data_IF_834865863989
#
_entry.id   IF_834865863989
#
_cell.length_a   1.000
_cell.length_b   1.000
_cell.length_c   1.000
_cell.angle_alpha   90.00
_cell.angle_beta   90.00
_cell.angle_gamma   90.00
#
_symmetry.space_group_name_H-M   'P 1'
#
loop_
_entity.id
_entity.type
_entity.pdbx_description
1 polymer ?
#
# COMPACT_ATOMS: atom_id res chain seq x y z
N UNK A 1 49.06 79.21 35.16
CA UNK A 1 49.02 78.12 34.50
C UNK A 1 48.31 76.94 34.42
N UNK A 2 48.39 76.38 35.65
CA UNK A 2 47.31 74.79 36.63
C UNK A 2 46.27 75.51 36.21
N UNK A 3 45.60 76.31 36.64
CA UNK A 3 44.24 76.41 36.97
C UNK A 3 43.40 76.70 35.34
N UNK A 4 44.05 76.74 34.51
CA UNK A 4 43.57 77.32 32.90
C UNK A 4 43.32 75.78 32.28
N UNK A 5 44.79 74.71 32.49
CA UNK A 5 44.37 73.80 32.28
C UNK A 5 43.38 72.75 32.71
N UNK A 6 43.00 73.03 34.53
CA UNK A 6 41.91 72.30 34.93
C UNK A 6 40.30 72.31 34.51
N UNK A 7 40.71 73.57 34.50
CA UNK A 7 39.21 74.28 33.64
C UNK A 7 39.37 73.55 32.07
N UNK A 8 39.99 73.39 31.15
CA UNK A 8 40.18 73.02 29.93
C UNK A 8 40.13 71.46 29.90
N UNK A 9 40.39 70.71 31.46
CA UNK A 9 40.24 69.28 31.11
C UNK A 9 38.66 68.58 31.72
N UNK A 10 38.12 70.07 32.72
CA UNK A 10 37.04 69.85 33.14
C UNK A 10 36.04 70.25 31.47
N UNK A 11 35.72 70.84 31.02
CA UNK A 11 35.55 71.07 29.78
C UNK A 11 35.26 69.99 28.91
N UNK A 12 36.39 69.42 28.59
CA UNK A 12 37.06 68.58 27.88
C UNK A 12 35.96 67.06 28.49
N UNK A 13 35.68 66.63 29.87
CA UNK A 13 35.15 65.66 30.55
C UNK A 13 33.51 65.95 30.33
N UNK A 14 33.54 67.09 30.47
CA UNK A 14 31.91 67.70 30.23
C UNK A 14 31.41 67.36 28.74
N UNK A 15 32.36 67.78 27.61
CA UNK A 15 32.03 67.80 26.60
C UNK A 15 31.62 66.00 26.29
N UNK A 16 33.00 64.91 26.59
CA UNK A 16 32.98 64.11 26.64
C UNK A 16 31.55 63.22 26.84
N UNK A 17 31.17 63.26 27.84
CA UNK A 17 30.09 63.00 29.17
C UNK A 17 28.76 63.48 28.07
N UNK A 18 28.38 64.77 27.92
CA UNK A 18 27.54 65.40 27.02
C UNK A 18 27.75 64.32 25.57
N UNK A 19 28.63 64.31 25.37
CA UNK A 19 28.91 62.85 23.88
C UNK A 19 28.19 61.53 23.87
N UNK A 20 28.90 61.28 25.27
CA UNK A 20 28.21 59.90 25.27
C UNK A 20 27.22 59.88 25.62
N UNK A 21 26.13 60.44 26.73
CA UNK A 21 25.45 60.89 27.10
C UNK A 21 24.11 61.11 25.44
N UNK A 22 24.63 61.60 24.67
CA UNK A 22 24.04 61.85 23.21
C UNK A 22 23.86 60.95 22.59
N UNK A 23 25.18 59.83 22.83
CA UNK A 23 25.11 58.61 22.18
C UNK A 23 24.30 57.57 22.54
N UNK A 24 24.18 57.64 24.12
CA UNK A 24 23.53 56.96 24.88
C UNK A 24 21.77 57.02 24.78
N UNK A 25 21.09 58.50 24.22
CA UNK A 25 19.69 59.11 24.31
C UNK A 25 19.51 59.13 22.92
N UNK A 26 20.54 58.56 21.64
CA UNK A 26 20.57 58.43 20.70
C UNK A 26 20.13 56.33 20.14
N UNK A 27 20.61 55.94 20.86
CA UNK A 27 20.85 54.49 20.20
C UNK A 27 19.56 53.61 21.24
N UNK A 28 18.66 54.66 22.92
CA UNK A 28 17.88 54.17 23.72
C UNK A 28 16.67 54.54 22.68
N UNK A 29 16.55 55.72 22.20
CA UNK A 29 14.88 55.70 21.21
C UNK A 29 15.16 54.99 20.40
N UNK A 30 15.81 54.22 19.57
CA UNK A 30 15.64 52.98 18.89
C UNK A 30 16.51 51.29 19.16
N UNK A 31 15.52 51.55 20.66
CA UNK A 31 15.42 50.14 21.13
C UNK A 31 14.93 49.11 20.71
N UNK A 32 13.94 49.19 20.08
CA UNK A 32 12.78 48.62 19.25
C UNK A 32 13.05 48.63 17.32
N UNK A 33 14.48 49.03 16.99
CA UNK A 33 14.50 49.52 15.67
C UNK A 33 15.51 48.07 14.78
N UNK A 34 15.00 47.61 14.18
CA UNK A 34 15.85 46.11 13.41
C UNK A 34 16.93 47.31 12.71
N UNK A 35 18.29 46.43 12.26
CA UNK A 35 19.61 46.71 11.70
C UNK A 35 19.21 46.49 10.44
N UNK A 36 19.35 47.41 9.28
CA UNK A 36 19.26 47.15 7.96
C UNK A 36 20.25 45.46 7.80
N UNK A 37 19.48 45.01 6.57
CA UNK A 37 19.91 43.95 6.29
C UNK A 37 19.69 42.45 7.18
N UNK A 38 18.65 42.87 8.17
CA UNK A 38 17.78 41.65 9.08
C UNK A 38 16.52 41.19 8.30
N UNK A 39 16.48 39.77 7.81
CA UNK A 39 15.46 39.44 7.25
C UNK A 39 14.77 37.85 8.43
N UNK A 40 13.71 38.00 7.87
CA UNK A 40 12.62 36.76 8.82
C UNK A 40 12.52 35.98 7.69
N UNK A 41 12.72 34.71 7.04
CA UNK A 41 13.07 33.70 6.01
C UNK A 41 13.11 34.85 4.77
N UNK A 42 12.00 34.76 3.75
CA UNK A 42 12.01 36.08 2.89
C UNK A 42 12.34 37.09 3.18
N UNK A 43 11.48 37.44 4.26
CA UNK A 43 10.81 38.86 4.77
C UNK A 43 11.74 39.76 4.91
N UNK A 44 12.35 41.03 4.56
CA UNK A 44 13.10 42.08 4.33
C UNK A 44 12.24 42.70 6.20
N UNK A 45 13.45 42.77 7.07
CA UNK A 45 12.75 43.40 8.39
C UNK A 45 13.44 44.43 8.64
N UNK A 46 14.55 44.52 8.06
CA UNK A 46 15.62 46.08 8.19
C UNK A 46 15.12 47.02 7.98
N UNK A 47 15.57 47.97 9.15
CA UNK A 47 14.82 49.78 8.93
C UNK A 47 13.51 49.26 9.53
N UNK A 48 12.82 49.06 10.23
CA UNK A 48 11.57 48.89 10.68
C UNK A 48 11.79 48.76 11.85
N UNK A 49 10.75 49.14 12.55
CA UNK A 49 10.47 48.86 14.10
C UNK A 49 10.11 47.77 14.33
N UNK A 50 10.00 47.18 15.40
CA UNK A 50 9.58 46.08 16.01
C UNK A 50 7.44 45.72 15.77
N UNK A 51 6.72 46.60 15.70
CA UNK A 51 5.41 46.62 15.70
C UNK A 51 5.33 46.87 13.82
N UNK A 52 5.81 47.67 13.24
CA UNK A 52 6.26 47.56 11.62
C UNK A 52 6.31 46.38 11.20
N UNK A 53 7.61 45.71 11.72
CA UNK A 53 7.92 43.93 10.94
C UNK A 53 7.33 43.35 11.58
N UNK A 54 6.23 43.13 13.00
CA UNK A 54 5.16 42.26 13.14
C UNK A 54 4.12 42.10 12.19
N UNK A 55 3.79 43.32 11.81
CA UNK A 55 2.44 43.63 10.68
C UNK A 55 3.42 42.97 9.12
N UNK A 56 4.64 43.07 8.77
CA UNK A 56 5.00 42.55 7.49
C UNK A 56 5.12 41.27 7.46
N UNK A 57 5.58 40.76 8.59
CA UNK A 57 6.11 39.19 9.06
C UNK A 57 4.51 38.61 8.50
N UNK A 58 3.20 38.98 9.45
CA UNK A 58 2.23 38.74 9.34
C UNK A 58 1.97 38.02 8.12
N UNK A 59 1.40 39.58 7.01
CA UNK A 59 1.44 39.70 5.90
C UNK A 59 1.97 39.13 4.66
N UNK A 60 3.60 38.39 4.93
CA UNK A 60 3.58 37.82 3.82
C UNK A 60 4.42 36.52 3.95
N UNK A 61 4.01 36.18 5.49
CA UNK A 61 4.27 34.59 5.91
C UNK A 61 3.31 34.15 5.94
N UNK A 62 2.27 34.77 7.13
CA UNK A 62 1.54 33.87 7.90
C UNK A 62 0.12 33.73 6.76
N UNK A 63 -0.05 34.71 5.73
CA UNK A 63 -1.47 35.06 5.22
C UNK A 63 -1.37 34.14 4.17
N UNK A 64 -0.29 33.58 3.22
CA UNK A 64 -0.35 32.97 2.32
C UNK A 64 -0.36 31.14 2.90
N UNK A 65 0.38 31.41 4.18
CA UNK A 65 -0.30 29.74 4.74
C UNK A 65 -1.63 29.35 5.06
N UNK A 66 -2.40 30.61 5.07
CA UNK A 66 -3.80 30.67 5.67
C UNK A 66 -4.44 29.60 4.53
N UNK A 67 -4.22 30.20 3.00
CA UNK A 67 -4.53 29.58 1.57
C UNK A 67 -4.85 28.07 1.85
N UNK A 68 -5.59 27.16 1.88
CA UNK A 68 -5.70 25.42 2.13
C UNK A 68 -4.83 25.14 1.16
N UNK A 69 -4.02 24.04 1.62
CA UNK A 69 -3.04 23.67 0.43
C UNK A 69 -3.70 21.97 -0.30
N UNK A 70 -3.89 22.07 -1.30
CA UNK A 70 -4.87 21.25 -2.32
C UNK A 70 -3.73 20.11 -2.56
N UNK A 71 -4.33 18.92 -2.73
CA UNK A 71 -3.59 17.68 -2.66
C UNK A 71 -4.24 17.28 -3.90
N UNK A 72 -3.68 17.25 -5.10
CA UNK A 72 -4.37 16.85 -6.30
C UNK A 72 -3.46 15.15 -6.80
N UNK A 73 -4.98 14.68 -6.97
CA UNK A 73 -4.05 12.92 -7.36
C UNK A 73 -5.45 12.41 -8.37
N UNK A 74 -5.07 12.50 -9.99
CA UNK A 74 -5.77 12.65 -10.77
C UNK A 74 -6.47 14.08 -11.30
N UNK A 75 -7.89 13.63 -11.01
CA UNK A 75 -8.91 14.30 -11.20
C UNK A 75 -9.77 15.07 -9.50
N UNK A 76 -9.37 13.87 -8.94
CA UNK A 76 -9.56 14.38 -7.70
C UNK A 76 -8.75 15.63 -6.66
N UNK A 77 -9.26 16.51 -6.01
CA UNK A 77 -8.58 17.64 -4.98
C UNK A 77 -9.06 16.90 -3.27
N UNK A 78 -8.04 17.36 -2.97
CA UNK A 78 -8.02 17.11 -1.52
C UNK A 78 -7.52 18.39 -0.85
N UNK A 79 -8.80 19.26 0.00
CA UNK A 79 -8.28 20.20 0.41
C UNK A 79 -7.59 20.08 2.02
N UNK A 80 -6.55 20.85 2.34
CA UNK A 80 -6.24 20.83 3.89
C UNK A 80 -6.08 22.20 4.44
N UNK A 81 -6.95 22.46 4.95
CA UNK A 81 -7.34 24.26 5.67
C UNK A 81 -6.21 24.28 6.33
N UNK A 82 -5.64 25.32 6.83
CA UNK A 82 -4.52 26.05 8.09
C UNK A 82 -5.43 25.57 8.83
N UNK A 83 -6.77 25.88 9.29
CA UNK A 83 -6.87 25.76 10.57
C UNK A 83 -7.42 23.96 11.05
N UNK A 84 -7.53 23.22 9.85
CA UNK A 84 -7.41 21.76 10.20
C UNK A 84 -5.72 21.09 10.46
N UNK A 85 -4.95 21.68 9.59
CA UNK A 85 -3.71 21.94 9.93
C UNK A 85 -3.11 21.69 11.09
N UNK A 86 -3.86 23.32 11.55
CA UNK A 86 -3.55 24.11 12.89
C UNK A 86 -2.16 24.51 12.58
N UNK A 87 -2.04 25.49 11.90
CA UNK A 87 -0.86 26.29 11.38
C UNK A 87 -0.54 27.59 12.61
N UNK A 88 0.29 27.67 12.81
CA UNK A 88 0.69 28.65 14.35
C UNK A 88 2.09 29.40 13.23
N UNK A 89 2.37 30.23 13.55
CA UNK A 89 3.73 31.39 13.30
C UNK A 89 3.86 31.81 14.65
N UNK A 90 5.39 32.05 15.36
CA UNK A 90 5.54 32.71 16.54
C UNK A 90 6.40 33.45 15.76
N UNK A 91 5.19 34.82 15.41
CA UNK A 91 5.82 36.22 14.71
C UNK A 91 6.51 36.58 16.09
N UNK A 92 5.78 37.01 17.01
CA UNK A 92 6.92 37.98 18.09
C UNK A 92 7.74 37.37 18.69
N UNK A 93 7.90 35.85 18.56
CA UNK A 93 9.49 35.61 18.97
C UNK A 93 10.73 35.71 17.61
N UNK A 94 9.93 35.46 16.42
CA UNK A 94 10.78 35.89 15.29
C UNK A 94 11.41 37.24 14.87
N UNK A 95 10.42 38.29 15.66
CA UNK A 95 10.71 39.82 15.47
C UNK A 95 12.04 40.06 16.74
N UNK A 96 11.15 39.31 18.11
CA UNK A 96 11.92 39.87 18.93
C UNK A 96 13.67 38.91 18.82
N UNK A 97 13.87 37.90 18.24
CA UNK A 97 15.13 37.73 17.91
C UNK A 97 16.09 38.54 16.86
N UNK A 98 15.00 39.28 15.81
CA UNK A 98 15.40 40.29 15.15
C UNK A 98 16.11 41.42 15.72
N UNK A 99 15.28 41.97 16.42
CA UNK A 99 15.66 42.89 17.63
C UNK A 99 16.83 42.54 18.42
N UNK A 100 16.89 41.65 19.13
CA UNK A 100 18.38 40.86 19.78
C UNK A 100 19.56 41.06 18.64
N UNK A 101 19.46 40.44 17.78
CA UNK A 101 20.39 40.43 16.62
C UNK A 101 21.26 41.80 16.42
N UNK A 102 20.46 42.64 16.09
CA UNK A 102 20.04 43.92 15.86
C UNK A 102 21.37 44.79 16.98
N UNK A 103 20.55 44.45 18.45
CA UNK A 103 21.44 44.80 19.33
C UNK A 103 22.60 44.49 20.00
N UNK A 104 23.12 43.34 18.84
CA UNK A 104 24.49 42.99 19.65
C UNK A 104 25.60 43.72 18.93
N UNK A 105 26.80 43.97 20.63
CA UNK A 105 28.05 44.94 20.44
C UNK A 105 27.38 46.11 21.07
N UNK A 106 28.43 47.26 21.46
CA UNK A 106 28.24 48.05 22.25
C UNK A 106 27.72 49.34 21.78
N UNK A 107 27.38 50.09 22.67
CA UNK A 107 26.37 51.23 22.44
C UNK A 107 26.87 51.79 21.47
N UNK A 108 28.42 52.31 21.28
CA UNK A 108 29.10 52.77 20.02
C UNK A 108 29.52 52.51 19.06
N UNK A 109 29.19 51.09 18.75
CA UNK A 109 29.17 50.62 17.93
C UNK A 109 28.12 50.18 16.75
N UNK A 110 27.08 50.60 18.15
CA UNK A 110 25.83 50.46 17.13
C UNK A 110 25.33 51.73 16.29
N UNK A 111 25.57 53.00 17.24
CA UNK A 111 25.35 54.20 17.16
C UNK A 111 26.32 54.55 15.84
N UNK A 112 27.51 54.12 15.76
CA UNK A 112 28.43 53.87 14.48
C UNK A 112 28.06 53.68 13.18
N UNK A 113 27.70 52.49 13.35
CA UNK A 113 26.50 51.38 12.34
C UNK A 113 25.86 52.45 11.73
N UNK A 114 25.19 53.45 12.33
CA UNK A 114 23.92 53.82 12.31
C UNK A 114 23.78 55.31 11.56
N UNK A 115 24.94 55.68 12.25
CA UNK A 115 25.52 56.92 11.64
C UNK A 115 26.12 56.47 9.82
N UNK A 116 26.93 55.60 9.73
CA UNK A 116 27.64 55.54 8.19
C UNK A 116 26.74 54.30 7.53
N UNK A 117 25.36 53.93 7.93
CA UNK A 117 24.79 52.96 6.94
C UNK A 117 24.98 51.36 6.86
N UNK A 118 25.75 51.02 7.99
CA UNK A 118 26.30 49.52 8.20
C UNK A 118 24.89 48.85 8.27
N UNK A 119 25.49 47.32 8.10
CA UNK A 119 24.41 46.96 7.86
C UNK A 119 24.38 45.46 9.22
N UNK A 120 23.65 44.64 9.39
CA UNK A 120 23.66 43.50 10.35
C UNK A 120 23.34 42.09 9.12
N UNK A 121 23.69 41.31 8.51
CA UNK A 121 23.90 40.26 7.79
C UNK A 121 22.82 39.01 8.85
N UNK A 122 21.64 39.03 9.19
CA UNK A 122 21.50 38.20 10.09
C UNK A 122 20.09 37.53 8.69
N UNK A 123 19.73 36.30 8.97
CA UNK A 123 18.75 35.45 8.46
C UNK A 123 17.93 34.71 9.81
N UNK A 124 16.84 35.37 10.04
CA UNK A 124 15.90 34.16 11.35
C UNK A 124 14.98 33.40 10.22
N UNK A 125 15.39 31.77 10.49
CA UNK A 125 14.55 30.52 9.96
C UNK A 125 13.25 31.17 10.30
N UNK A 126 11.74 31.58 9.46
CA UNK A 126 10.41 31.10 9.81
C UNK A 126 10.50 29.63 10.94
N UNK A 127 10.00 29.87 12.48
CA UNK A 127 9.24 29.19 12.57
C UNK A 127 7.61 29.00 12.98
N UNK A 128 7.90 27.94 11.87
CA UNK A 128 6.30 27.17 11.70
C UNK A 128 5.56 26.26 12.30
N UNK A 129 4.54 25.88 13.24
CA UNK A 129 4.54 24.54 13.41
C UNK A 129 2.99 23.94 12.79
N UNK A 130 2.91 22.85 12.80
CA UNK A 130 1.61 21.99 12.33
C UNK A 130 1.52 21.16 12.79
N UNK A 131 0.16 20.63 12.47
CA UNK A 131 0.00 19.29 13.19
C UNK A 131 -0.08 17.92 12.23
N UNK A 132 0.86 16.99 13.00
CA UNK A 132 1.45 16.02 12.05
C UNK A 132 -0.02 14.53 12.40
N UNK A 133 -0.47 15.61 12.89
CA UNK A 133 -1.67 14.38 13.08
C UNK A 133 -2.87 14.72 11.92
N UNK A 134 -2.97 16.24 12.00
CA UNK A 134 -3.94 16.83 10.65
C UNK A 134 -3.00 15.85 9.23
N UNK A 135 -1.55 16.18 8.83
CA UNK A 135 -1.04 15.42 7.68
C UNK A 135 -1.41 13.90 7.95
N UNK A 136 -1.27 12.98 9.40
CA UNK A 136 -1.54 11.48 8.45
C UNK A 136 -3.29 11.44 8.40
N UNK A 137 -4.04 12.42 8.60
CA UNK A 137 -5.37 12.11 8.46
C UNK A 137 -5.92 12.24 6.79
N UNK A 138 -5.42 13.48 6.71
CA UNK A 138 -5.14 13.76 5.31
C UNK A 138 -4.86 12.81 4.08
N UNK A 139 -3.18 12.12 4.87
CA UNK A 139 -2.93 10.99 3.92
C UNK A 139 -3.69 9.91 3.99
N UNK A 140 -4.49 9.60 5.09
CA UNK A 140 -5.09 8.27 5.24
C UNK A 140 -6.44 8.58 4.48
N UNK A 141 -6.91 9.81 4.44
CA UNK A 141 -8.62 9.88 3.36
C UNK A 141 -7.86 10.25 2.42
N UNK A 142 -6.75 10.24 1.65
CA UNK A 142 -6.28 10.10 0.45
C UNK A 142 -6.01 8.64 -0.17
N UNK A 143 -5.77 8.15 0.72
CA UNK A 143 -5.21 6.24 0.47
C UNK A 143 -6.36 5.84 0.65
N UNK A 144 -7.50 5.74 1.32
CA UNK A 144 -8.86 5.23 1.44
C UNK A 144 -9.83 5.49 0.37
N UNK A 145 -9.59 6.98 -0.03
CA UNK A 145 -10.36 7.36 -1.24
C UNK A 145 -9.70 6.91 -2.83
N UNK A 146 -8.40 6.84 -3.12
CA UNK A 146 -7.88 7.17 -4.68
C UNK A 146 -6.96 5.35 -4.57
N UNK A 147 -7.05 4.59 -3.24
CA UNK A 147 -6.51 3.20 -3.51
C UNK A 147 -7.53 2.35 -3.88
N UNK A 148 -7.02 1.10 -4.67
CA UNK A 148 -8.34 0.06 -4.54
C UNK A 148 -7.20 -1.02 -4.62
N UNK A 149 -7.89 -2.34 -4.26
CA UNK A 149 -6.67 -3.56 -3.64
C UNK A 149 -6.48 -3.82 -5.24
N UNK A 150 -5.55 -4.95 -5.52
CA UNK A 150 -5.58 -5.72 -6.52
C UNK A 150 -6.27 -6.76 -6.41
N UNK A 151 -6.81 -7.85 -7.66
CA UNK A 151 -7.87 -9.18 -6.87
C UNK A 151 -6.60 -10.05 -7.86
N UNK A 152 -6.51 -11.06 -7.12
CA UNK A 152 -6.15 -12.29 -7.58
C UNK A 152 -6.85 -13.04 -8.73
N UNK A 153 -6.64 -13.31 -9.59
CA UNK A 153 -7.62 -14.25 -10.77
C UNK A 153 -7.51 -15.87 -9.34
N UNK A 154 -8.93 -16.23 -9.76
CA UNK A 154 -9.05 -17.85 -9.45
C UNK A 154 -10.09 -18.55 -10.13
N UNK A 155 -9.70 -19.81 -10.08
CA UNK A 155 -10.71 -20.48 -11.11
C UNK A 155 -11.54 -21.00 -9.67
N UNK A 156 -13.17 -21.19 -10.03
CA UNK A 156 -14.20 -21.52 -9.55
C UNK A 156 -14.80 -22.65 -10.03
N UNK A 157 -14.84 -24.00 -9.26
CA UNK A 157 -14.71 -25.31 -9.84
C UNK A 157 -16.45 -25.50 -9.71
N UNK A 158 -16.84 -26.29 -10.24
CA UNK A 158 -18.43 -26.78 -10.69
C UNK A 158 -18.71 -27.79 -11.29
N UNK A 159 -19.40 -28.27 -11.19
CA UNK A 159 -19.31 -29.82 -11.62
C UNK A 159 -19.27 -29.66 -13.41
N UNK A 160 -20.58 -28.90 -13.57
CA UNK A 160 -20.08 -28.65 -14.84
C UNK A 160 -19.56 -27.94 -15.91
N UNK A 161 -18.91 -26.83 -15.10
CA UNK A 161 -17.98 -25.78 -15.73
C UNK A 161 -17.12 -25.53 -14.64
N UNK A 162 -16.17 -24.79 -15.33
CA UNK A 162 -14.67 -24.25 -15.08
C UNK A 162 -15.13 -22.42 -14.98
N UNK A 163 -14.99 -21.69 -14.11
CA UNK A 163 -15.67 -20.16 -14.26
C UNK A 163 -13.99 -19.50 -13.41
N UNK A 164 -13.52 -18.74 -14.38
CA UNK A 164 -12.34 -17.57 -14.22
C UNK A 164 -12.93 -16.50 -13.85
N UNK A 165 -12.66 -16.16 -12.47
CA UNK A 165 -12.20 -14.71 -11.87
C UNK A 165 -11.26 -14.32 -12.27
N UNK A 166 -11.29 -13.32 -13.20
CA UNK A 166 -10.40 -12.39 -13.79
C UNK A 166 -9.46 -11.44 -12.90
N UNK A 167 -8.36 -11.33 -12.88
CA UNK A 167 -7.47 -10.75 -12.08
C UNK A 167 -7.37 -9.21 -12.46
N UNK A 168 -7.46 -7.92 -11.75
CA UNK A 168 -7.76 -6.71 -11.78
C UNK A 168 -6.43 -5.88 -10.90
N UNK A 169 -6.02 -5.20 -11.78
CA UNK A 169 -5.06 -4.56 -11.34
C UNK A 169 -5.43 -3.60 -10.47
N UNK A 170 -4.76 -3.20 -8.83
CA UNK A 170 -5.10 -2.66 -8.18
C UNK A 170 -4.31 -1.10 -8.01
N UNK A 171 -4.82 -0.70 -7.68
CA UNK A 171 -3.76 0.93 -7.57
C UNK A 171 -3.40 1.53 -5.68
N UNK A 172 -2.71 2.18 -5.47
CA UNK A 172 -2.20 3.10 -4.60
C UNK A 172 -1.19 4.02 -5.03
N UNK A 173 -1.35 4.90 -3.48
CA UNK A 173 -0.64 5.88 -2.60
C UNK A 173 0.48 5.78 -1.85
N UNK A 174 1.37 6.15 -2.25
CA UNK A 174 3.03 6.24 -1.60
C UNK A 174 2.47 7.03 -0.34
N UNK A 175 1.95 6.63 0.43
CA UNK A 175 1.68 7.49 1.75
C UNK A 175 2.82 8.55 2.11
N UNK A 176 4.41 7.64 2.21
CA UNK A 176 5.59 7.92 2.74
C UNK A 176 5.69 9.18 2.13
N UNK A 177 5.82 9.33 0.70
CA UNK A 177 6.02 10.14 -0.35
C UNK A 177 5.18 11.19 -0.37
N UNK A 178 4.22 11.16 -0.24
CA UNK A 178 2.69 11.96 -0.31
C UNK A 178 2.92 12.84 1.31
N UNK A 179 2.92 12.22 2.34
CA UNK A 179 3.35 13.26 3.26
C UNK A 179 4.96 13.98 3.62
N UNK A 180 5.58 13.16 3.00
CA UNK A 180 6.79 14.42 3.02
C UNK A 180 6.96 15.43 1.57
N UNK A 181 6.09 15.51 0.70
CA UNK A 181 5.38 16.48 -0.08
C UNK A 181 4.41 17.53 0.79
N UNK A 182 3.60 16.63 1.25
CA UNK A 182 2.63 17.45 2.32
C UNK A 182 3.38 18.89 3.45
N UNK A 183 4.12 17.75 4.08
CA UNK A 183 5.11 18.40 5.01
C UNK A 183 5.86 19.59 5.01
N UNK A 184 6.37 19.53 3.71
CA UNK A 184 7.50 20.22 2.96
C UNK A 184 6.46 21.90 2.18
N UNK A 185 5.46 21.73 1.92
CA UNK A 185 4.27 22.18 1.38
C UNK A 185 3.77 23.54 2.47
N UNK A 186 3.47 22.63 3.18
CA UNK A 186 2.70 23.31 5.34
C UNK A 186 3.67 24.73 5.65
N UNK A 187 5.11 24.43 5.78
CA UNK A 187 5.96 25.21 5.84
C UNK A 187 6.72 26.09 4.68
N UNK A 188 6.43 25.64 3.37
CA UNK A 188 6.99 26.54 2.02
C UNK A 188 5.90 28.02 1.77
N UNK A 189 5.98 28.99 2.27
CA UNK A 189 5.58 30.07 1.30
C UNK A 189 5.87 30.65 0.38
N UNK A 190 6.73 30.34 -0.38
CA UNK A 190 7.17 30.47 -2.05
C UNK A 190 6.15 29.08 -2.58
N UNK A 191 5.58 29.75 -3.46
CA UNK A 191 4.98 28.66 -4.64
C UNK A 191 3.57 28.34 -4.29
N UNK A 192 2.97 27.45 -5.33
CA UNK A 192 1.59 27.26 -5.43
C UNK A 192 0.98 25.97 -3.83
N UNK A 193 -0.18 26.78 -3.77
CA UNK A 193 -0.63 25.68 -2.60
C UNK A 193 -1.22 24.29 -3.54
N UNK A 194 -0.47 23.81 -3.82
CA UNK A 194 -1.18 22.69 -4.77
C UNK A 194 0.34 21.51 -4.57
N UNK A 195 -0.05 20.69 -4.21
CA UNK A 195 0.53 18.94 -3.89
C UNK A 195 0.42 17.78 -5.08
N UNK A 196 1.02 17.36 -6.07
CA UNK A 196 0.67 16.66 -6.89
C UNK A 196 0.92 14.99 -6.10
N UNK A 197 0.25 13.85 -6.32
CA UNK A 197 0.41 12.91 -5.68
C UNK A 197 0.31 12.12 -7.28
N UNK A 198 0.90 10.59 -7.14
CA UNK A 198 0.89 9.84 -8.15
C UNK A 198 0.58 8.75 -8.17
N UNK A 199 -1.06 8.35 -8.18
CA UNK A 199 -0.99 6.43 -8.26
C UNK A 199 -0.34 5.87 -8.96
N UNK A 200 0.36 4.59 -7.90
CA UNK A 200 1.11 3.64 -8.07
C UNK A 200 0.16 2.20 -8.66
N UNK A 201 0.20 1.86 -9.93
CA UNK A 201 -0.07 0.32 -10.12
C UNK A 201 0.54 -0.75 -9.10
N UNK A 202 -0.82 -1.48 -8.25
CA UNK A 202 -0.85 -2.68 -7.87
C UNK A 202 -0.59 -3.93 -8.32
N UNK A 203 0.39 -4.46 -8.79
CA UNK A 203 -0.28 -5.97 -9.68
C UNK A 203 -0.58 -6.87 -8.60
N UNK A 204 -1.65 -8.07 -9.53
CA UNK A 204 -2.24 -8.91 -8.31
C UNK A 204 -1.05 -10.06 -8.37
N UNK A 205 -1.08 -10.57 -7.76
CA UNK A 205 -0.02 -11.65 -6.99
C UNK A 205 -0.38 -13.54 -7.87
N UNK A 206 -1.58 -13.11 -8.80
CA UNK A 206 -2.09 -13.99 -9.26
C UNK A 206 -2.70 -13.54 -10.53
N UNK A 207 -1.95 -13.91 -11.90
CA UNK A 207 -2.39 -12.63 -12.72
C UNK A 207 -3.50 -14.11 -13.87
N UNK A 208 -4.55 -13.58 -14.36
CA UNK A 208 -5.49 -14.87 -15.09
C UNK A 208 -4.52 -15.18 -16.13
N UNK A 209 -3.57 -14.80 -16.74
CA UNK A 209 -3.03 -15.63 -17.56
C UNK A 209 -2.27 -16.58 -17.45
N UNK A 210 -1.74 -16.39 -16.22
CA UNK A 210 -0.97 -17.66 -15.20
C UNK A 210 -2.24 -18.63 -14.93
N UNK A 211 -3.42 -18.76 -14.58
CA UNK A 211 -4.00 -19.47 -14.30
C UNK A 211 -4.35 -21.04 -15.01
N UNK A 212 -3.93 -20.58 -16.64
CA UNK A 212 -3.97 -21.99 -17.10
C UNK A 212 -3.04 -22.63 -16.79
N UNK A 213 -1.69 -21.75 -16.53
CA UNK A 213 -0.19 -22.68 -16.46
C UNK A 213 -0.11 -23.58 -15.49
N UNK A 214 -1.11 -22.64 -13.88
CA UNK A 214 -1.42 -23.43 -12.73
C UNK A 214 -2.31 -24.41 -12.87
N UNK A 215 -3.44 -24.77 -13.59
CA UNK A 215 -3.91 -25.31 -13.62
C UNK A 215 -4.56 -25.81 -15.13
N UNK A 216 -3.49 -26.77 -15.88
CA UNK A 216 -3.12 -27.12 -17.48
C UNK A 216 -4.45 -28.04 -17.88
N UNK A 217 -4.58 -29.07 -16.30
CA UNK A 217 -5.06 -30.19 -16.66
C UNK A 217 -6.43 -30.24 -15.26
N UNK A 218 -7.30 -30.32 -15.05
CA UNK A 218 -8.63 -30.50 -14.24
C UNK A 218 -9.49 -31.04 -14.33
N UNK A 219 -10.45 -32.20 -13.78
CA UNK A 219 -11.37 -32.97 -13.61
C UNK A 219 -12.29 -32.18 -13.09
N UNK A 220 -13.61 -32.37 -13.54
CA UNK A 220 -14.83 -31.97 -12.46
C UNK A 220 -15.95 -33.12 -13.09
N UNK A 221 -16.57 -33.95 -12.06
CA UNK A 221 -17.73 -34.46 -11.29
C UNK A 221 -19.07 -34.47 -11.59
N UNK A 222 -19.81 -34.74 -11.99
CA UNK A 222 -21.35 -34.26 -12.07
C UNK A 222 -21.69 -35.18 -11.63
N UNK A 223 -22.07 -35.49 -10.53
CA UNK A 223 -22.92 -36.89 -9.97
C UNK A 223 -24.43 -37.03 -10.56
N UNK A 224 -25.20 -35.54 -10.49
CA UNK A 224 -26.77 -35.40 -10.71
C UNK A 224 -26.54 -35.91 -12.21
N UNK A 225 -25.63 -35.76 -13.35
CA UNK A 225 -25.65 -36.17 -14.50
C UNK A 225 -24.93 -37.16 -15.13
N UNK A 226 -24.04 -38.19 -14.32
CA UNK A 226 -22.88 -38.84 -14.23
C UNK A 226 -22.19 -38.94 -15.48
N UNK A 227 -21.30 -37.66 -15.28
CA UNK A 227 -20.11 -37.38 -16.27
C UNK A 227 -19.34 -36.78 -15.49
N UNK A 228 -17.74 -37.23 -16.07
CA UNK A 228 -16.31 -37.01 -16.00
C UNK A 228 -15.92 -36.05 -16.96
N UNK A 229 -15.52 -34.63 -16.65
CA UNK A 229 -15.64 -33.71 -17.81
C UNK A 229 -14.09 -33.34 -17.33
N UNK A 230 -13.43 -33.69 -18.64
CA UNK A 230 -11.35 -33.20 -18.63
C UNK A 230 -11.53 -31.40 -19.24
N UNK A 231 -10.61 -30.70 -18.44
CA UNK A 231 -10.59 -29.79 -19.22
C UNK A 231 -9.09 -29.62 -19.24
N UNK A 232 -8.55 -28.49 -20.56
CA UNK A 232 -7.13 -28.50 -20.54
C UNK A 232 -6.69 -26.80 -21.13
N UNK A 233 -6.07 -26.09 -20.05
CA UNK A 233 -5.66 -24.54 -19.73
C UNK A 233 -7.41 -24.29 -19.88
N UNK A 234 -8.00 -24.55 -19.13
CA UNK A 234 -9.63 -24.33 -18.15
C UNK A 234 -10.54 -24.34 -19.69
N UNK A 235 -10.27 -24.86 -20.29
CA UNK A 235 -11.06 -25.22 -21.52
C UNK A 235 -11.69 -26.39 -21.45
N UNK A 236 -13.00 -27.25 -21.24
CA UNK A 236 -13.52 -28.33 -21.76
C UNK A 236 -12.96 -28.89 -22.88
N UNK A 237 -12.29 -29.96 -22.87
CA UNK A 237 -12.15 -30.56 -24.16
C UNK A 237 -12.74 -31.71 -24.42
N UNK A 238 -13.25 -32.58 -23.30
CA UNK A 238 -14.07 -33.56 -23.79
C UNK A 238 -14.96 -34.30 -22.63
N UNK A 239 -16.14 -35.15 -22.05
CA UNK A 239 -16.68 -35.42 -21.37
C UNK A 239 -17.38 -36.95 -21.68
N UNK A 240 -17.59 -37.65 -20.24
CA UNK A 240 -17.26 -38.79 -20.23
C UNK A 240 -18.42 -39.87 -19.34
N UNK A 241 -19.31 -40.40 -19.97
CA UNK A 241 -20.31 -40.75 -18.97
C UNK A 241 -19.60 -41.68 -17.94
N UNK A 242 -19.70 -41.99 -16.27
CA UNK A 242 -19.51 -42.43 -15.65
C UNK A 242 -20.54 -43.66 -14.78
N UNK A 243 -20.42 -43.97 -13.89
CA UNK A 243 -20.63 -44.62 -12.98
C UNK A 243 -20.58 -44.69 -11.64
N UNK A 244 -21.02 -44.35 -10.62
CA UNK A 244 -20.51 -43.75 -9.77
C UNK A 244 -21.07 -44.86 -8.18
N UNK A 245 -20.78 -43.88 -6.98
CA UNK A 245 -20.98 -44.86 -5.53
C UNK A 245 -22.59 -45.46 -5.59
N UNK A 246 -22.97 -45.84 -4.93
CA UNK A 246 -24.28 -46.64 -4.38
C UNK A 246 -24.68 -46.01 -3.25
N UNK A 247 -26.27 -46.22 -3.19
CA UNK A 247 -26.59 -45.62 -1.67
C UNK A 247 -25.73 -46.03 -0.39
N UNK A 248 -25.12 -45.21 0.88
CA UNK A 248 -24.63 -45.80 1.61
C UNK A 248 -23.24 -45.74 1.76
N UNK A 249 -22.55 -45.61 -0.27
CA UNK A 249 -21.44 -45.98 -0.14
C UNK A 249 -21.15 -44.63 -1.71
N UNK A 250 -21.51 -43.40 -1.29
CA UNK A 250 -21.82 -42.35 -2.13
C UNK A 250 -20.14 -41.81 -2.57
N UNK A 251 -19.88 -41.62 -3.84
CA UNK A 251 -18.77 -41.15 -4.16
C UNK A 251 -18.40 -39.72 -3.49
N UNK A 252 -17.64 -39.50 -2.57
CA UNK A 252 -17.28 -38.58 -1.53
C UNK A 252 -17.24 -36.98 -2.30
N UNK A 253 -18.17 -36.36 -2.20
CA UNK A 253 -17.69 -34.77 -2.79
C UNK A 253 -16.77 -33.93 -2.38
N UNK A 254 -15.84 -33.04 -2.80
CA UNK A 254 -14.85 -32.11 -2.55
C UNK A 254 -14.20 -32.25 -4.11
N UNK A 255 -12.71 -31.31 -3.43
CA UNK A 255 -12.08 -30.82 -4.45
C UNK A 255 -10.59 -31.66 -3.76
N UNK A 256 -9.98 -32.70 -4.59
CA UNK A 256 -9.64 -33.43 -4.26
C UNK A 256 -7.99 -33.44 -5.68
N UNK A 257 -7.15 -34.31 -5.39
CA UNK A 257 -6.24 -34.13 -6.15
C UNK A 257 -5.53 -35.16 -6.82
N UNK A 258 -5.59 -36.03 -8.28
CA UNK A 258 -5.33 -37.20 -8.93
C UNK A 258 -3.71 -37.92 -7.93
N UNK A 259 -4.00 -38.96 -6.98
CA UNK A 259 -2.90 -38.75 -5.71
C UNK A 259 -1.50 -39.57 -6.60
N UNK A 260 -2.07 -40.87 -7.38
CA UNK A 260 -1.58 -42.10 -7.87
C UNK A 260 -1.91 -42.51 -9.10
N UNK A 261 -1.32 -43.20 -9.82
CA UNK A 261 -1.61 -43.44 -11.37
C UNK A 261 -0.90 -45.07 -12.12
N UNK A 262 -2.28 -46.16 -12.08
CA UNK A 262 -1.15 -47.56 -12.64
C UNK A 262 -1.91 -47.97 -13.52
N UNK A 263 -1.36 -48.72 -14.46
CA UNK A 263 -1.79 -49.69 -15.70
C UNK A 263 -1.97 -50.69 -15.08
N UNK A 264 -3.27 -51.17 -15.26
CA UNK A 264 -3.71 -53.00 -14.94
C UNK A 264 -3.42 -52.91 -13.48
N UNK A 265 -3.55 -52.07 -12.81
CA UNK A 265 -3.24 -52.17 -11.55
C UNK A 265 -4.23 -53.32 -10.32
N UNK A 266 -2.69 -53.72 -9.88
CA UNK A 266 -3.78 -55.12 -8.82
C UNK A 266 -4.78 -54.26 -7.67
N UNK A 267 -6.09 -55.26 -7.32
CA UNK A 267 -6.97 -54.91 -6.34
C UNK A 267 -6.75 -55.30 -5.08
N UNK A 268 -6.62 -54.38 -4.51
CA UNK A 268 -6.30 -54.68 -2.66
C UNK A 268 -8.14 -54.81 -2.09
N UNK A 269 -8.59 -55.65 -2.13
CA UNK A 269 -10.10 -55.69 -1.36
C UNK A 269 -9.82 -55.33 -0.06
N UNK A 270 -10.52 -54.22 -0.04
CA UNK A 270 -10.86 -53.86 1.52
C UNK A 270 -11.56 -54.88 1.97
N UNK A 271 -10.99 -54.86 3.80
CA UNK A 271 -12.07 -55.46 4.81
C UNK A 271 -13.04 -55.20 5.04
N UNK A 272 -14.01 -55.51 4.16
CA UNK A 272 -15.42 -54.98 4.56
C UNK A 272 -16.37 -56.08 4.12
N UNK A 273 -17.03 -56.25 4.71
CA UNK A 273 -18.67 -56.98 4.88
C UNK A 273 -19.02 -57.34 3.78
N UNK A 274 -19.31 -56.79 2.19
CA UNK A 274 -19.58 -56.84 1.11
C UNK A 274 -18.34 -57.83 0.37
N UNK A 275 -17.39 -57.67 0.85
CA UNK A 275 -16.27 -58.32 0.15
C UNK A 275 -16.28 -59.83 0.37
N UNK A 276 -17.01 -60.25 1.15
CA UNK A 276 -17.15 -61.78 1.53
C UNK A 276 -15.78 -62.03 1.79
N UNK A 277 -15.62 -63.36 1.44
CA UNK A 277 -14.48 -64.28 1.13
C UNK A 277 -13.12 -63.57 0.82
N UNK A 278 -13.40 -62.91 -0.19
CA UNK A 278 -12.30 -61.68 -0.71
C UNK A 278 -11.55 -61.02 0.32
N UNK A 279 -12.20 -60.64 1.92
CA UNK A 279 -11.89 -59.55 2.25
C UNK A 279 -10.39 -59.88 2.37
N UNK A 280 -9.74 -58.57 2.63
CA UNK A 280 -8.29 -58.66 2.85
C UNK A 280 -7.21 -59.14 1.81
N UNK A 281 -7.76 -59.85 0.49
CA UNK A 281 -7.30 -60.34 -0.56
C UNK A 281 -6.32 -59.22 -1.62
N UNK A 282 -5.40 -59.85 -2.33
CA UNK A 282 -5.31 -58.79 -3.63
C UNK A 282 -5.50 -59.80 -4.85
N UNK A 283 -6.01 -59.12 -5.64
CA UNK A 283 -6.49 -59.68 -6.79
C UNK A 283 -5.50 -58.53 -8.18
N UNK A 284 -4.76 -60.24 -8.53
CA UNK A 284 -3.93 -59.40 -9.50
C UNK A 284 -4.26 -58.55 -10.41
N UNK A 285 -3.55 -57.67 -10.94
CA UNK A 285 -3.44 -56.63 -11.92
C UNK A 285 -3.83 -57.56 -13.48
N UNK A 286 -4.07 -56.95 -14.51
CA UNK A 286 -4.75 -57.48 -15.24
C UNK A 286 -5.29 -58.71 -15.60
N UNK A 287 -5.97 -59.38 -14.94
CA UNK A 287 -6.97 -60.71 -14.70
C UNK A 287 -8.47 -59.82 -15.07
N UNK A 288 -9.20 -61.01 -15.58
CA UNK A 288 -10.44 -60.85 -15.99
C UNK A 288 -11.49 -60.21 -15.02
N UNK A 289 -11.10 -61.00 -13.71
CA UNK A 289 -12.01 -60.85 -12.38
C UNK A 289 -11.50 -59.78 -11.84
N UNK A 290 -10.22 -59.06 -11.99
CA UNK A 290 -9.89 -57.33 -11.83
C UNK A 290 -10.99 -56.49 -11.74
N UNK A 291 -12.17 -55.76 -10.93
CA UNK A 291 -12.65 -55.16 -11.07
C UNK A 291 -12.35 -53.37 -11.54
N UNK A 292 -10.85 -53.50 -11.46
CA UNK A 292 -10.00 -51.84 -11.72
C UNK A 292 -9.91 -52.10 -13.54
N UNK A 293 -9.55 -52.84 -13.70
CA UNK A 293 -9.37 -53.51 -15.21
C UNK A 293 -7.95 -52.59 -15.51
N UNK A 294 -8.18 -51.77 -16.59
CA UNK A 294 -7.25 -51.45 -17.50
C UNK A 294 -6.44 -49.85 -16.51
N UNK A 295 -7.00 -49.60 -16.38
CA UNK A 295 -6.55 -47.78 -15.38
C UNK A 295 -6.54 -47.48 -14.62
N UNK A 296 -5.78 -46.94 -13.40
CA UNK A 296 -6.12 -46.45 -11.90
C UNK A 296 -6.01 -44.95 -12.03
N UNK A 297 -6.61 -44.05 -11.32
CA UNK A 297 -6.40 -42.90 -11.04
C UNK A 297 -6.85 -42.53 -9.73
N UNK A 298 -5.96 -42.82 -8.46
CA UNK A 298 -6.27 -42.59 -7.66
C UNK A 298 -6.47 -41.48 -6.68
N UNK A 299 -7.24 -41.10 -5.86
CA UNK A 299 -8.18 -39.69 -5.64
C UNK A 299 -7.73 -39.66 -3.74
N UNK A 300 -8.58 -40.43 -3.14
CA UNK A 300 -8.24 -40.18 -1.85
C UNK A 300 -9.10 -41.77 -1.04
N UNK A 301 -8.52 -42.13 -0.17
CA UNK A 301 -8.76 -43.13 0.64
C UNK A 301 -9.00 -44.23 -0.10
N UNK A 302 -8.85 -44.92 -1.01
CA UNK A 302 -8.89 -46.14 -1.62
C UNK A 302 -10.25 -45.90 -2.70
N UNK A 303 -10.29 -44.74 -3.12
CA UNK A 303 -11.59 -43.96 -4.18
C UNK A 303 -10.41 -43.57 -4.99
N UNK A 304 -11.05 -43.85 -6.21
CA UNK A 304 -10.57 -43.25 -7.76
C UNK A 304 -11.44 -43.25 -9.26
N UNK A 305 -10.70 -43.44 -9.87
CA UNK A 305 -11.25 -43.19 -11.41
C UNK A 305 -10.78 -44.74 -11.81
N UNK A 306 -11.56 -45.65 -12.26
CA UNK A 306 -11.18 -46.52 -13.03
C UNK A 306 -11.90 -47.45 -13.77
N UNK A 307 -11.63 -48.24 -14.82
CA UNK A 307 -12.36 -48.72 -16.32
C UNK A 307 -13.27 -49.80 -15.44
N UNK A 308 -14.67 -50.20 -16.06
CA UNK A 308 -15.25 -51.14 -15.84
C UNK A 308 -15.70 -52.34 -16.88
N UNK A 309 -15.58 -53.24 -16.64
CA UNK A 309 -16.31 -54.49 -17.75
C UNK A 309 -17.97 -54.32 -17.55
N UNK A 310 -18.47 -54.08 -16.73
CA UNK A 310 -19.83 -53.51 -16.35
C UNK A 310 -20.50 -52.49 -16.81
N UNK A 311 -20.79 -52.85 -18.52
CA UNK A 311 -20.81 -51.63 -19.06
C UNK A 311 -22.81 -51.14 -18.71
N UNK A 312 -23.44 -52.14 -17.80
CA UNK A 312 -24.81 -51.37 -18.03
C UNK A 312 -24.62 -50.47 -16.59
N UNK A 313 -23.50 -50.40 -15.72
CA UNK A 313 -23.59 -49.64 -14.38
C UNK A 313 -23.02 -48.23 -15.08
N UNK A 314 -23.09 -48.08 -16.31
CA UNK A 314 -22.56 -46.49 -16.58
C UNK A 314 -24.05 -45.92 -16.64
N UNK A 315 -24.03 -44.56 -15.80
CA UNK A 315 -25.45 -43.75 -15.80
C UNK A 315 -26.27 -44.05 -14.62
N UNK A 316 -25.48 -45.01 -13.53
CA UNK A 316 -26.33 -45.14 -12.45
C UNK A 316 -25.16 -45.02 -10.86
N UNK A 317 -25.86 -45.19 -10.03
CA UNK A 317 -25.28 -45.62 -8.88
C UNK A 317 -24.88 -46.90 -8.52
N UNK A 318 -23.78 -47.44 -8.11
CA UNK A 318 -23.44 -48.68 -8.72
C UNK A 318 -22.07 -49.25 -8.04
N UNK A 319 -21.37 -48.39 -7.84
CA UNK A 319 -19.88 -48.76 -7.16
C UNK A 319 -19.92 -48.73 -5.88
N UNK A 320 -19.03 -48.92 -4.78
CA UNK A 320 -18.44 -48.80 -3.91
C UNK A 320 -17.74 -47.30 -3.38
N UNK A 321 -17.88 -46.60 -4.00
CA UNK A 321 -17.85 -45.17 -3.72
C UNK A 321 -16.35 -44.30 -4.80
N UNK A 322 -16.19 -45.65 -5.86
CA UNK A 322 -15.39 -45.31 -6.72
C UNK A 322 -16.15 -44.99 -8.21
N UNK A 323 -15.46 -43.76 -9.03
CA UNK A 323 -15.62 -43.68 -10.10
C UNK A 323 -15.53 -44.26 -11.41
N UNK A 324 -16.68 -45.21 -11.64
CA UNK A 324 -16.29 -46.16 -12.65
C UNK A 324 -16.49 -45.66 -14.20
N UNK A 325 -15.83 -45.84 -15.14
CA UNK A 325 -15.64 -45.52 -16.66
C UNK A 325 -15.78 -46.42 -17.93
N UNK A 326 -16.30 -46.46 -18.76
CA UNK A 326 -15.41 -47.58 -19.81
C UNK A 326 -14.18 -47.78 -19.83
N UNK A 327 -13.87 -48.75 -20.65
CA UNK A 327 -12.32 -48.85 -20.66
C UNK A 327 -11.47 -48.25 -21.60
N UNK A 328 -12.15 -47.80 -22.87
CA UNK A 328 -11.98 -47.65 -23.95
C UNK A 328 -11.76 -45.76 -23.57
N UNK A 329 -12.39 -45.33 -22.50
CA UNK A 329 -12.56 -44.27 -22.45
C UNK A 329 -11.22 -43.86 -21.13
N UNK A 330 -11.33 -44.80 -19.99
CA UNK A 330 -10.58 -44.47 -18.63
C UNK A 330 -9.06 -44.21 -19.88
N UNK A 331 -8.52 -45.05 -20.58
CA UNK A 331 -7.68 -45.55 -21.18
C UNK A 331 -7.12 -44.22 -21.83
N UNK A 332 -7.83 -43.72 -22.69
CA UNK A 332 -7.90 -42.02 -23.38
C UNK A 332 -7.59 -41.10 -22.34
N UNK A 333 -7.99 -41.23 -20.79
CA UNK A 333 -8.22 -40.31 -19.83
C UNK A 333 -7.29 -40.33 -19.04
N UNK A 334 -6.73 -41.32 -19.08
CA UNK A 334 -5.42 -41.87 -18.16
C UNK A 334 -3.96 -41.14 -18.85
N UNK A 335 -4.12 -40.93 -20.11
CA UNK A 335 -2.90 -40.44 -20.70
C UNK A 335 -3.09 -39.08 -20.43
N UNK A 336 -4.00 -38.44 -20.55
CA UNK A 336 -4.29 -37.10 -20.61
C UNK A 336 -3.79 -36.20 -19.24
N UNK A 337 -4.40 -37.16 -18.28
CA UNK A 337 -4.47 -36.58 -16.97
C UNK A 337 -2.91 -36.98 -16.12
N UNK A 338 -1.87 -36.12 -15.57
CA UNK A 338 -0.87 -36.29 -14.83
C UNK A 338 -1.35 -36.42 -13.27
N UNK A 339 -0.63 -37.15 -12.35
CA UNK A 339 -0.37 -36.95 -11.08
C UNK A 339 -0.36 -35.34 -10.67
N UNK A 340 -1.51 -35.00 -9.24
CA UNK A 340 -1.24 -33.44 -9.02
C UNK A 340 -2.49 -32.85 -9.91
N UNK A 341 -2.83 -33.33 -10.83
CA UNK A 341 -4.33 -33.10 -11.62
C UNK A 341 -5.21 -32.62 -10.37
N UNK A 342 -6.18 -31.49 -10.43
CA UNK A 342 -7.43 -31.44 -9.42
C UNK A 342 -8.19 -31.75 -10.23
N UNK A 343 -8.95 -32.46 -9.19
CA UNK A 343 -10.65 -32.78 -9.49
C UNK A 343 -11.79 -32.87 -8.50
N UNK A 344 -12.45 -32.10 -9.28
CA UNK A 344 -13.74 -31.57 -8.17
C UNK A 344 -14.96 -32.58 -8.46
N UNK A 345 -15.29 -32.87 -7.64
CA UNK A 345 -16.88 -33.66 -7.08
C UNK A 345 -17.91 -33.08 -7.06
N UNK A 346 -19.15 -32.55 -6.79
CA UNK A 346 -20.22 -31.82 -6.50
C UNK A 346 -20.71 -32.44 -5.51
#
# INVERSE_FOLDING_TARGET
>A
MRQLSIIALCLLIAVLLAGVGGVYAYDSGRDDLIAEGVRVGAVDVGGLRATEARALVRDRLLEPLQEPLLIRVGDESFPLSAREARIRADISAMVADAVRRSREGSVFSRTWRGLTGGQVRARIAPTVGYSEAAVQRLVDRVRVKMSRDAVDAKVDFAAQNLTVRESKTGRTIDAKRLRAKVRTALVSTAGERTVRAELEKVQPKVSSGRLADRYPVVLTVDRGGFRIRLFKNLKEVKSYPIALGEAGQETPSGLYNIANKAVNPAWNVPNSDWAGDLAGTVVPGGTPENPLKARWMGIYDGVGVHGTADRASIGSNASKGCIRMLIEDVKVLYDQVPVGAPIYID
#
